data_IF_112218043588
#
_entry.id   IF_112218043588
#
_cell.length_a   1.000
_cell.length_b   1.000
_cell.length_c   1.000
_cell.angle_alpha   90.00
_cell.angle_beta   90.00
_cell.angle_gamma   90.00
#
_symmetry.space_group_name_H-M   'P 1'
#
loop_
_entity.id
_entity.type
_entity.pdbx_description
1 polymer ?
#
# COMPACT_ATOMS: atom_id res chain seq x y z
N UNK A 1 -4.43 -4.32 5.49
CA UNK A 1 -4.68 -3.94 4.86
C UNK A 1 -3.35 -4.64 4.03
N UNK A 2 -2.81 -5.57 3.06
CA UNK A 2 -1.88 -6.15 2.73
C UNK A 2 -0.84 -5.99 1.55
N UNK A 3 0.26 -5.17 1.94
CA UNK A 3 1.29 -5.32 0.69
C UNK A 3 2.34 -6.53 0.43
N UNK A 4 1.96 -6.84 -0.90
CA UNK A 4 2.71 -8.56 -1.48
C UNK A 4 4.32 -7.54 -1.91
N UNK A 5 5.12 -7.90 -1.06
CA UNK A 5 6.64 -7.38 -1.97
C UNK A 5 7.07 -8.98 -2.09
N UNK A 6 7.32 -8.63 -3.81
CA UNK A 6 8.10 -9.18 -4.79
C UNK A 6 8.95 -8.54 -5.17
N UNK A 7 9.77 -9.78 -6.06
CA UNK A 7 10.92 -9.51 -6.61
C UNK A 7 11.81 -10.40 -7.32
N UNK A 8 12.45 -10.43 -7.95
CA UNK A 8 13.58 -11.64 -8.80
C UNK A 8 14.91 -12.32 -7.20
N UNK A 9 15.13 -13.53 -6.98
CA UNK A 9 16.46 -13.66 -6.37
C UNK A 9 17.21 -12.47 -6.51
N UNK A 10 18.04 -12.28 -4.67
CA UNK A 10 19.06 -11.63 -4.78
C UNK A 10 19.26 -9.75 -5.38
N UNK A 11 17.58 -9.03 -5.32
CA UNK A 11 17.41 -7.84 -5.38
C UNK A 11 17.40 -6.94 -4.56
N UNK A 12 17.38 -7.72 -3.33
CA UNK A 12 17.55 -7.07 -2.21
C UNK A 12 15.74 -6.88 -1.12
N UNK A 13 15.34 -7.81 -1.77
CA UNK A 13 14.14 -8.06 -0.95
C UNK A 13 13.60 -8.72 0.22
N UNK A 14 14.47 -9.49 0.85
CA UNK A 14 14.32 -9.65 1.66
C UNK A 14 15.11 -8.93 3.29
N UNK A 15 16.48 -8.24 2.46
CA UNK A 15 16.84 -6.89 3.19
C UNK A 15 16.02 -5.75 3.84
N UNK A 16 15.17 -5.39 2.52
CA UNK A 16 14.40 -4.68 2.45
C UNK A 16 12.85 -4.98 3.90
N UNK A 17 12.78 -6.54 3.63
CA UNK A 17 11.29 -6.86 4.72
C UNK A 17 12.16 -7.07 6.05
N UNK A 18 13.63 -7.22 6.10
CA UNK A 18 14.04 -7.44 7.43
C UNK A 18 13.91 -5.24 8.02
N UNK A 19 13.91 -4.73 7.31
CA UNK A 19 14.24 -3.36 7.78
C UNK A 19 12.68 -3.60 8.02
N UNK A 20 11.38 -3.56 7.17
CA UNK A 20 10.40 -3.53 7.84
C UNK A 20 9.97 -3.80 9.24
N UNK A 21 10.50 -5.31 9.04
CA UNK A 21 10.32 -6.00 10.47
C UNK A 21 11.06 -5.38 11.85
N UNK A 22 12.25 -5.04 11.30
CA UNK A 22 12.93 -4.24 12.76
C UNK A 22 11.90 -2.62 13.15
N UNK A 23 11.40 -2.12 11.95
CA UNK A 23 11.40 -1.16 12.05
C UNK A 23 9.37 -0.99 12.88
N UNK A 24 8.93 -2.39 12.74
CA UNK A 24 7.80 -3.23 12.76
C UNK A 24 7.75 -3.65 14.54
N UNK A 25 8.87 -3.95 15.36
CA UNK A 25 9.48 -4.45 16.40
C UNK A 25 8.28 -3.96 17.79
N UNK A 26 8.12 -2.64 17.58
CA UNK A 26 7.59 -1.58 18.36
C UNK A 26 6.15 -2.01 18.08
N UNK A 27 5.67 -2.15 16.70
CA UNK A 27 4.04 -2.31 16.72
C UNK A 27 3.93 -3.71 17.36
N UNK A 28 4.75 -4.72 17.55
CA UNK A 28 3.81 -5.97 18.17
C UNK A 28 3.36 -5.75 19.34
N UNK A 29 3.76 -4.74 20.09
CA UNK A 29 3.06 -4.36 21.38
C UNK A 29 1.24 -3.78 21.21
N UNK A 30 0.72 -3.58 19.98
CA UNK A 30 -0.22 -3.16 19.66
C UNK A 30 -1.83 -4.51 19.78
N UNK A 31 -2.47 -4.04 20.49
CA UNK A 31 -3.55 -5.35 20.36
C UNK A 31 -3.94 -5.54 19.10
N UNK A 32 -4.29 -7.06 18.75
CA UNK A 32 -4.89 -7.81 17.02
C UNK A 32 -3.51 -7.96 16.65
N UNK A 33 -2.21 -7.75 16.97
CA UNK A 33 -1.11 -8.10 16.11
C UNK A 33 -0.88 -9.75 16.31
N UNK A 34 -0.89 -10.74 15.13
CA UNK A 34 -0.62 -11.76 15.04
C UNK A 34 0.75 -11.81 14.72
N UNK A 35 1.65 -12.47 15.25
CA UNK A 35 3.15 -12.62 14.70
C UNK A 35 2.98 -13.85 13.62
N UNK A 36 2.84 -13.58 12.41
CA UNK A 36 2.46 -14.72 11.37
C UNK A 36 4.00 -15.06 10.74
N UNK A 37 4.62 -15.83 10.09
CA UNK A 37 5.55 -15.76 9.25
C UNK A 37 5.39 -14.50 8.21
N UNK A 38 6.23 -14.51 7.70
CA UNK A 38 6.97 -13.26 6.33
C UNK A 38 5.50 -12.25 6.42
N UNK A 39 5.23 -11.99 8.15
CA UNK A 39 4.26 -10.94 7.91
C UNK A 39 5.07 -9.88 8.56
N UNK A 40 5.07 -8.69 8.38
CA UNK A 40 5.95 -7.34 8.70
C UNK A 40 4.53 -6.17 9.07
N UNK A 41 4.52 -5.90 10.45
CA UNK A 41 3.59 -4.93 10.83
C UNK A 41 4.16 -3.69 11.26
N UNK A 42 4.29 -2.90 10.04
CA UNK A 42 5.14 -1.45 10.38
C UNK A 42 3.55 0.28 10.68
N UNK A 43 3.92 0.80 11.67
CA UNK A 43 3.49 1.92 12.02
C UNK A 43 3.33 2.76 10.78
N UNK A 44 2.18 3.73 10.31
CA UNK A 44 2.23 4.94 9.49
C UNK A 44 2.66 6.10 10.47
N UNK A 45 3.95 6.87 9.89
CA UNK A 45 4.67 7.82 10.41
C UNK A 45 3.56 8.77 9.93
N UNK A 46 2.94 9.34 11.39
CA UNK A 46 1.76 10.62 11.25
C UNK A 46 2.21 11.88 12.05
N UNK A 47 2.60 13.06 11.61
CA UNK A 47 2.98 13.95 12.61
C UNK A 47 1.59 14.47 13.39
N UNK A 48 0.45 14.56 12.69
CA UNK A 48 -0.83 14.84 13.25
C UNK A 48 -0.83 14.38 14.80
N UNK A 49 -0.40 12.89 14.66
CA UNK A 49 -1.20 12.11 15.76
C UNK A 49 0.32 12.73 17.02
N UNK A 50 1.84 13.04 16.22
CA UNK A 50 2.10 13.07 17.44
C UNK A 50 2.32 14.23 17.91
N UNK A 51 1.93 15.23 17.17
CA UNK A 51 1.09 16.49 17.65
C UNK A 51 0.10 16.58 18.69
N UNK A 52 -1.12 15.58 18.02
CA UNK A 52 -1.83 15.66 19.53
C UNK A 52 -1.52 14.88 20.82
N UNK A 53 -0.87 14.00 20.38
CA UNK A 53 0.22 13.26 21.96
C UNK A 53 0.64 14.17 22.51
N UNK A 54 1.71 15.38 21.93
CA UNK A 54 1.90 16.30 22.63
C UNK A 54 1.47 17.37 23.72
N UNK A 55 -0.27 17.16 22.99
CA UNK A 55 -0.83 18.07 23.51
C UNK A 55 -1.93 17.33 24.73
N UNK A 56 -2.35 16.60 24.27
CA UNK A 56 -3.21 15.89 25.52
C UNK A 56 -2.21 15.08 26.50
N UNK A 57 -1.34 14.36 25.95
CA UNK A 57 -0.44 13.40 27.28
C UNK A 57 -0.97 12.04 27.51
N UNK A 58 -1.60 11.52 26.17
CA UNK A 58 -2.22 10.40 26.35
C UNK A 58 -1.62 9.38 27.45
N UNK A 59 -2.95 8.48 28.09
CA UNK A 59 -2.03 7.25 28.54
C UNK A 59 -1.83 5.86 27.51
N UNK A 60 -2.16 6.37 26.16
CA UNK A 60 -1.99 5.53 25.11
C UNK A 60 -1.72 6.18 23.95
N UNK A 61 -1.03 5.85 23.17
CA UNK A 61 -0.58 6.36 21.53
C UNK A 61 -0.85 4.97 20.62
N UNK A 62 -1.70 5.85 19.36
CA UNK A 62 -2.32 4.21 18.50
C UNK A 62 -2.30 4.82 17.05
N UNK A 63 -1.03 4.58 16.76
CA UNK A 63 -0.94 4.74 15.04
C UNK A 63 -1.67 4.03 14.18
N UNK A 64 -1.79 4.05 12.86
CA UNK A 64 -2.15 3.50 12.23
C UNK A 64 -0.99 2.30 11.52
N UNK A 65 -1.19 1.33 11.43
CA UNK A 65 -0.69 0.29 10.85
C UNK A 65 -1.06 -0.52 9.63
N UNK A 66 0.09 -0.88 8.81
CA UNK A 66 0.47 -1.27 7.61
C UNK A 66 0.87 -2.92 7.66
N UNK A 67 -0.01 -3.65 7.19
CA UNK A 67 1.42 -5.13 7.27
C UNK A 67 1.60 -5.33 5.91
N UNK A 68 2.83 -5.20 5.89
CA UNK A 68 3.82 -6.24 4.50
C UNK A 68 3.53 -7.37 4.70
N UNK A 69 3.88 -8.39 3.23
CA UNK A 69 3.75 -9.87 3.31
C UNK A 69 4.84 -9.93 2.18
N UNK A 70 6.33 -11.22 2.83
CA UNK A 70 7.19 -11.21 1.84
C UNK A 70 6.61 -12.58 1.06
N UNK A 71 6.65 -12.52 -0.27
CA UNK A 71 5.88 -13.28 -0.86
C UNK A 71 7.66 -13.51 -1.68
N UNK A 72 7.52 -15.20 -1.56
CA UNK A 72 9.01 -15.68 -1.82
C UNK A 72 9.18 -15.50 -3.20
N UNK A 73 10.37 -15.43 -3.64
CA UNK A 73 10.81 -15.27 -4.93
C UNK A 73 10.32 -15.84 -6.09
N UNK A 74 9.84 -15.08 -7.00
CA UNK A 74 9.69 -15.91 -8.38
C UNK A 74 10.52 -16.90 -8.88
N UNK A 75 9.69 -17.87 -9.33
CA UNK A 75 11.06 -19.20 -10.30
C UNK A 75 10.33 -19.34 -11.50
N UNK A 76 11.19 -18.92 -12.21
CA UNK A 76 10.46 -19.35 -13.89
C UNK A 76 9.77 -20.27 -13.94
N UNK A 77 8.52 -19.79 -14.60
CA UNK A 77 7.04 -21.16 -15.15
C UNK A 77 6.35 -21.34 -13.61
N UNK A 78 6.39 -20.06 -13.24
CA UNK A 78 5.70 -20.02 -11.83
C UNK A 78 4.08 -20.69 -12.45
N UNK A 79 3.47 -19.71 -13.33
CA UNK A 79 2.03 -20.12 -13.98
C UNK A 79 1.96 -21.35 -14.55
N UNK A 80 2.97 -22.06 -14.89
CA UNK A 80 3.12 -23.53 -16.12
C UNK A 80 2.29 -25.05 -14.60
N UNK A 81 2.34 -24.35 -13.15
CA UNK A 81 1.60 -25.21 -12.34
C UNK A 81 1.85 -26.30 -11.45
N UNK A 82 3.60 -26.29 -11.23
CA UNK A 82 3.63 -27.21 -10.65
C UNK A 82 4.19 -26.51 -8.88
N UNK A 83 4.23 -26.31 -7.78
CA UNK A 83 4.39 -26.30 -6.77
C UNK A 83 4.60 -24.89 -6.33
N UNK A 84 6.21 -24.49 -6.18
CA UNK A 84 6.15 -23.17 -5.60
C UNK A 84 5.48 -21.95 -6.56
N UNK A 85 5.09 -22.26 -7.58
CA UNK A 85 4.73 -20.97 -8.62
C UNK A 85 3.37 -20.73 -8.13
N UNK A 86 2.49 -22.03 -7.82
CA UNK A 86 0.91 -21.52 -7.95
C UNK A 86 1.00 -21.32 -6.26
N UNK A 87 1.71 -21.46 -5.43
CA UNK A 87 1.78 -20.57 -4.25
C UNK A 87 2.20 -18.99 -4.19
N UNK A 88 3.14 -19.26 -4.74
CA UNK A 88 3.58 -17.41 -5.41
C UNK A 88 2.31 -16.41 -5.79
N UNK A 89 1.69 -17.45 -6.78
CA UNK A 89 0.42 -16.47 -7.49
C UNK A 89 -0.40 -16.28 -6.35
N UNK A 90 -0.85 -17.72 -5.30
CA UNK A 90 -1.48 -17.43 -4.52
C UNK A 90 -1.64 -16.46 -3.33
N UNK A 91 -0.49 -16.30 -2.48
CA UNK A 91 0.07 -15.16 -1.56
C UNK A 91 0.01 -13.65 -2.25
N UNK A 92 0.03 -13.33 -3.66
CA UNK A 92 0.04 -12.23 -4.18
C UNK A 92 -1.58 -12.51 -4.48
N UNK A 93 -2.37 -12.74 -4.52
CA UNK A 93 -3.49 -12.73 -4.57
C UNK A 93 -4.46 -12.24 -3.31
N UNK A 94 -3.80 -12.54 -2.09
CA UNK A 94 -4.23 -12.43 -0.98
C UNK A 94 -3.72 -10.95 -0.64
N UNK A 95 -2.76 -10.36 -1.46
CA UNK A 95 -2.57 -8.52 -1.03
C UNK A 95 -3.35 -7.83 -1.76
N UNK A 96 -3.44 -6.91 -1.17
CA UNK A 96 -4.19 -5.36 -1.70
C UNK A 96 -3.56 -4.14 -2.75
N UNK A 97 -2.50 -4.95 -2.73
CA UNK A 97 -1.43 -3.88 -3.75
C UNK A 97 0.45 -5.01 -3.61
N UNK A 98 0.97 -4.32 -4.74
CA UNK A 98 2.17 -4.63 -4.92
C UNK A 98 3.12 -4.15 -4.69
N UNK A 99 4.63 -4.12 -3.74
CA UNK A 99 5.89 -3.52 -3.73
C UNK A 99 6.41 -4.51 -4.71
N UNK A 100 6.98 -3.95 -6.08
CA UNK A 100 7.66 -4.73 -6.76
C UNK A 100 9.04 -4.12 -6.07
N UNK A 101 10.29 -5.12 -5.75
CA UNK A 101 11.98 -4.59 -5.44
C UNK A 101 12.69 -5.18 -6.67
N UNK A 102 13.15 -3.89 -7.29
CA UNK A 102 13.45 -3.99 -8.66
C UNK A 102 15.20 -3.82 -8.45
N UNK A 103 16.54 -4.45 -8.62
CA UNK A 103 17.84 -4.39 -8.38
C UNK A 103 18.37 -3.38 -9.49
N UNK A 104 18.52 -1.50 -8.92
CA UNK A 104 19.56 -0.55 -9.45
C UNK A 104 20.86 -0.35 -9.36
N UNK A 105 21.64 -1.21 -9.60
CA UNK A 105 23.19 -1.64 -8.56
C UNK A 105 23.49 -2.07 -9.30
N UNK A 106 24.69 -2.50 -9.63
CA UNK A 106 25.91 -3.20 -9.95
C UNK A 106 26.77 -3.41 -8.73
N UNK A 107 26.75 -4.86 -8.21
CA UNK A 107 27.79 -5.60 -6.95
C UNK A 107 28.50 -6.90 -7.52
N UNK A 108 29.78 -6.96 -7.59
CA UNK A 108 30.19 -8.39 -7.98
C UNK A 108 29.86 -9.50 -7.24
N UNK A 109 30.43 -9.01 -6.20
CA UNK A 109 29.63 -10.05 -4.83
C UNK A 109 28.31 -10.58 -5.19
N UNK A 110 27.43 -9.87 -5.36
CA UNK A 110 25.84 -10.21 -5.09
C UNK A 110 25.36 -10.52 -6.59
N UNK A 111 25.15 -12.25 -6.79
CA UNK A 111 25.29 -12.66 -8.23
C UNK A 111 23.14 -12.51 -8.78
N UNK A 112 23.20 -11.75 -9.73
CA UNK A 112 22.06 -11.52 -10.28
C UNK A 112 21.84 -12.95 -11.16
N UNK A 113 20.78 -13.38 -11.01
CA UNK A 113 20.14 -14.81 -11.64
C UNK A 113 20.00 -14.73 -13.13
N UNK A 114 20.00 -13.62 -13.61
CA UNK A 114 19.90 -13.27 -15.19
C UNK A 114 21.28 -12.81 -15.61
N UNK A 115 22.19 -12.75 -14.79
CA UNK A 115 23.83 -12.71 -15.48
C UNK A 115 24.54 -11.04 -15.49
N UNK A 116 23.53 -9.83 -14.95
CA UNK A 116 23.56 -8.78 -14.75
C UNK A 116 22.19 -7.65 -14.35
N UNK A 117 22.67 -6.33 -14.12
CA UNK A 117 21.31 -5.57 -13.48
C UNK A 117 20.81 -5.21 -14.77
N UNK A 118 19.45 -5.41 -15.11
CA UNK A 118 18.65 -4.94 -16.39
C UNK A 118 17.18 -4.74 -15.38
N UNK A 119 16.57 -3.54 -15.03
CA UNK A 119 15.44 -3.13 -14.41
C UNK A 119 14.22 -3.95 -15.35
N UNK A 120 14.39 -3.56 -16.75
CA UNK A 120 13.43 -3.60 -17.70
C UNK A 120 13.30 -5.24 -17.60
N UNK A 121 14.08 -5.87 -18.32
CA UNK A 121 13.97 -7.40 -18.13
C UNK A 121 13.60 -8.00 -17.11
N UNK A 122 14.11 -7.64 -15.99
CA UNK A 122 13.32 -8.04 -14.17
C UNK A 122 12.41 -7.61 -14.11
N UNK A 123 11.53 -6.56 -14.28
CA UNK A 123 9.83 -6.24 -14.25
C UNK A 123 9.50 -7.21 -15.23
N UNK A 124 9.69 -7.37 -16.52
CA UNK A 124 8.81 -7.93 -17.39
C UNK A 124 8.66 -9.60 -17.39
N UNK A 125 10.02 -9.76 -16.39
CA UNK A 125 9.61 -11.49 -16.22
C UNK A 125 8.90 -11.92 -15.01
N UNK A 126 8.28 -10.85 -14.05
CA UNK A 126 7.62 -11.21 -12.92
C UNK A 126 5.97 -10.43 -13.51
N UNK A 127 5.98 -9.79 -14.82
CA UNK A 127 5.11 -9.22 -15.37
C UNK A 127 4.09 -10.29 -15.85
N UNK A 128 5.22 -10.58 -16.92
CA UNK A 128 4.59 -12.38 -17.78
C UNK A 128 4.24 -13.06 -16.89
N UNK A 129 4.51 -13.55 -15.96
CA UNK A 129 4.07 -14.75 -15.33
C UNK A 129 3.01 -14.12 -14.26
N UNK A 130 2.34 -13.10 -14.08
CA UNK A 130 1.42 -12.26 -13.49
C UNK A 130 0.04 -12.35 -14.53
N UNK A 131 0.35 -12.05 -15.69
CA UNK A 131 -0.27 -11.62 -17.19
C UNK A 131 -0.60 -13.20 -17.45
N UNK A 132 0.07 -14.13 -17.56
CA UNK A 132 -0.94 -15.56 -17.85
C UNK A 132 -1.18 -15.75 -16.86
N UNK A 133 -1.24 -16.03 -15.69
CA UNK A 133 -1.96 -16.42 -14.66
C UNK A 133 -3.69 -15.35 -14.80
N UNK A 134 -3.86 -14.19 -15.19
CA UNK A 134 -4.45 -13.43 -15.03
C UNK A 134 -5.43 -13.94 -16.59
N UNK A 135 -4.34 -14.16 -17.88
CA UNK A 135 -5.00 -14.76 -18.82
C UNK A 135 -5.89 -15.82 -18.69
N UNK A 136 -5.23 -16.73 -18.25
CA UNK A 136 -6.17 -17.97 -17.74
C UNK A 136 -7.38 -18.36 -17.10
N UNK A 137 -7.30 -16.85 -16.08
CA UNK A 137 -8.86 -16.40 -15.08
C UNK A 137 -9.71 -15.90 -15.99
N UNK A 138 -9.42 -14.93 -17.38
CA UNK A 138 -10.09 -14.20 -18.33
C UNK A 138 -10.26 -15.60 -19.15
N UNK A 139 -9.57 -15.92 -19.58
CA UNK A 139 -10.46 -17.09 -20.44
C UNK A 139 -11.50 -18.04 -19.60
N UNK A 140 -11.22 -18.54 -18.86
CA UNK A 140 -12.41 -19.40 -17.87
C UNK A 140 -13.45 -18.12 -17.84
N UNK A 141 -13.41 -16.92 -17.68
CA UNK A 141 -14.54 -16.33 -17.64
C UNK A 141 -15.64 -15.98 -19.03
N UNK A 142 -14.70 -16.01 -20.03
CA UNK A 142 -14.80 -15.77 -21.41
C UNK A 142 -15.68 -17.28 -21.38
N UNK A 143 -15.67 -18.32 -21.08
CA UNK A 143 -16.12 -19.11 -21.29
C UNK A 143 -17.51 -19.67 -20.39
N UNK A 144 -17.66 -19.40 -19.27
CA UNK A 144 -18.60 -18.89 -18.65
C UNK A 144 -19.37 -18.12 -18.65
N UNK A 145 -19.25 -16.96 -19.72
CA UNK A 145 -19.96 -15.88 -19.96
C UNK A 145 -21.11 -16.52 -21.39
N UNK A 146 -20.23 -16.92 -22.04
CA UNK A 146 -20.84 -17.59 -23.39
C UNK A 146 -21.70 -18.65 -23.25
N UNK A 147 -21.15 -19.49 -21.67
CA UNK A 147 -22.54 -20.56 -21.88
C UNK A 147 -23.39 -19.69 -20.95
N UNK A 148 -23.23 -19.34 -19.87
CA UNK A 148 -24.83 -18.46 -19.85
C UNK A 148 -24.81 -17.65 -20.56
N UNK A 149 -24.69 -16.71 -21.54
CA UNK A 149 -25.26 -15.86 -22.81
C UNK A 149 -26.61 -16.89 -24.03
N UNK A 150 -26.42 -18.22 -23.93
CA UNK A 150 -27.42 -18.90 -24.05
C UNK A 150 -28.65 -18.73 -23.41
N UNK A 151 -28.39 -18.39 -22.11
CA UNK A 151 -29.78 -18.43 -21.44
C UNK A 151 -30.53 -16.83 -21.13
N UNK A 152 -29.00 -16.04 -21.13
CA UNK A 152 -29.29 -14.55 -20.86
C UNK A 152 -28.49 -13.90 -21.91
N UNK A 153 -29.05 -13.01 -23.10
CA UNK A 153 -28.07 -12.11 -23.84
C UNK A 153 -27.10 -11.18 -22.70
N UNK A 154 -27.56 -11.08 -21.50
CA UNK A 154 -27.03 -9.30 -20.55
C UNK A 154 -25.37 -10.01 -20.11
N UNK A 155 -25.48 -11.90 -20.39
CA UNK A 155 -23.60 -11.86 -20.71
C UNK A 155 -22.77 -12.18 -22.06
N UNK A 156 -23.84 -11.81 -23.07
CA UNK A 156 -22.60 -11.12 -24.27
C UNK A 156 -21.59 -10.12 -24.27
N UNK A 157 -22.36 -8.78 -23.65
CA UNK A 157 -21.57 -7.68 -23.34
C UNK A 157 -20.38 -8.42 -22.49
N UNK A 158 -20.62 -8.99 -21.41
CA UNK A 158 -19.44 -9.68 -20.12
C UNK A 158 -18.30 -10.35 -21.25
N UNK A 159 -18.53 -10.85 -22.04
CA UNK A 159 -17.98 -12.43 -23.15
C UNK A 159 -17.12 -11.18 -24.03
N UNK A 160 -17.57 -10.04 -24.33
CA UNK A 160 -16.91 -9.05 -25.01
C UNK A 160 -15.94 -8.25 -24.38
N UNK A 161 -16.16 -7.76 -23.25
CA UNK A 161 -15.43 -6.78 -22.32
C UNK A 161 -13.94 -7.49 -21.90
N UNK A 162 -14.43 -9.12 -21.98
CA UNK A 162 -13.01 -10.13 -21.14
C UNK A 162 -12.64 -10.29 -22.49
N UNK A 163 -12.96 -10.57 -23.70
CA UNK A 163 -12.51 -10.79 -25.00
C UNK A 163 -11.23 -9.93 -25.33
N UNK A 164 -11.87 -8.44 -25.32
CA UNK A 164 -11.35 -7.22 -25.07
C UNK A 164 -9.66 -7.13 -24.57
N UNK A 165 -10.25 -7.37 -23.07
CA UNK A 165 -8.95 -7.32 -22.14
C UNK A 165 -8.15 -8.92 -22.39
N UNK A 166 -8.49 -10.12 -22.96
CA UNK A 166 -7.93 -10.78 -23.11
C UNK A 166 -6.47 -10.85 -24.44
N UNK A 167 -7.14 -10.19 -25.20
CA UNK A 167 -6.25 -9.47 -26.32
C UNK A 167 -4.92 -8.55 -26.03
N UNK A 168 -5.24 -7.37 -25.16
CA UNK A 168 -4.55 -6.65 -24.05
C UNK A 168 -2.92 -7.54 -23.92
N UNK A 169 -3.99 -8.50 -22.96
CA UNK A 169 -3.04 -8.89 -22.11
C UNK A 169 -1.95 -10.18 -23.09
N UNK A 170 -2.70 -10.74 -24.09
CA UNK A 170 -1.68 -11.33 -25.41
C UNK A 170 -0.46 -10.69 -25.97
N UNK A 171 -0.54 -9.07 -25.71
CA UNK A 171 0.16 -8.03 -26.12
C UNK A 171 1.13 -8.04 -25.08
N UNK A 172 1.45 -8.70 -23.96
CA UNK A 172 1.96 -8.61 -22.71
C UNK A 172 1.91 -7.37 -21.70
N UNK A 173 0.64 -6.96 -22.20
CA UNK A 173 0.30 -5.22 -21.36
C UNK A 173 -0.24 -6.28 -19.66
N UNK A 174 -0.45 -6.04 -18.68
CA UNK A 174 -0.95 -5.74 -17.48
C UNK A 174 -2.61 -4.81 -18.03
N UNK A 175 -3.52 -5.30 -17.08
CA UNK A 175 -4.88 -4.70 -16.80
C UNK A 175 -4.46 -3.42 -15.90
N UNK A 176 -3.67 -3.18 -15.52
CA UNK A 176 -3.47 -1.66 -14.95
C UNK A 176 -2.88 -0.61 -15.77
N UNK A 177 -2.70 -1.14 -16.99
CA UNK A 177 -3.09 -0.61 -18.87
C UNK A 177 -3.51 -0.49 -19.54
N UNK A 178 -4.98 -1.30 -18.94
CA UNK A 178 -6.01 -1.15 -19.99
C UNK A 178 -7.22 -0.05 -19.53
N UNK A 179 -7.48 -0.05 -20.97
CA UNK A 179 -8.21 1.58 -21.02
C UNK A 179 -10.03 0.85 -21.07
N UNK A 180 -10.60 1.34 -20.69
CA UNK A 180 -12.35 1.08 -20.87
C UNK A 180 -12.99 2.06 -20.08
N UNK A 181 -14.39 1.66 -20.69
CA UNK A 181 -15.44 2.67 -19.87
C UNK A 181 -15.75 1.88 -18.23
N UNK A 182 -16.00 2.93 -17.22
CA UNK A 182 -16.00 2.90 -15.95
C UNK A 182 -16.49 1.48 -15.60
N UNK A 183 -17.92 0.76 -16.04
CA UNK A 183 -18.86 -0.04 -15.98
C UNK A 183 -18.03 -1.17 -16.53
N UNK A 184 -17.07 -1.18 -17.20
CA UNK A 184 -16.30 -2.05 -18.00
C UNK A 184 -15.22 -2.59 -17.24
N UNK A 185 -14.69 -2.04 -16.43
CA UNK A 185 -13.51 -1.68 -14.91
C UNK A 185 -14.27 -2.39 -14.26
N UNK A 186 -15.33 -1.78 -13.95
CA UNK A 186 -15.79 -2.12 -12.58
C UNK A 186 -16.47 -3.49 -12.52
N UNK A 187 -16.82 -4.12 -13.73
CA UNK A 187 -16.80 -6.09 -14.30
C UNK A 187 -15.60 -6.43 -14.04
N UNK A 188 -14.59 -5.93 -14.86
CA UNK A 188 -13.19 -6.45 -15.01
C UNK A 188 -12.89 -6.92 -13.45
N UNK A 189 -12.90 -5.94 -12.50
CA UNK A 189 -12.41 -5.79 -10.84
C UNK A 189 -13.35 -6.87 -9.85
N UNK A 190 -14.28 -7.47 -10.41
CA UNK A 190 -15.19 -8.29 -9.75
C UNK A 190 -14.18 -10.05 -10.32
N UNK A 191 -12.95 -9.55 -11.08
CA UNK A 191 -12.71 -11.26 -11.39
C UNK A 191 -11.19 -11.64 -10.38
N UNK A 192 -11.32 -10.83 -9.45
CA UNK A 192 -9.73 -10.77 -8.63
C UNK A 192 -8.26 -10.99 -9.78
N UNK A 193 -8.18 -10.34 -10.36
CA UNK A 193 -6.87 -9.96 -11.18
C UNK A 193 -5.82 -9.95 -10.94
N UNK A 194 -4.51 -10.36 -10.85
CA UNK A 194 -3.48 -10.06 -10.48
C UNK A 194 -2.59 -8.88 -11.00
N UNK A 195 -2.83 -8.07 -11.89
CA UNK A 195 -2.25 -6.91 -12.46
C UNK A 195 -2.86 -6.20 -12.62
N UNK A 196 -4.26 -5.92 -12.26
CA UNK A 196 -5.10 -5.01 -11.78
C UNK A 196 -4.63 -4.63 -10.54
N UNK A 197 -3.83 -5.35 -9.71
CA UNK A 197 -3.41 -4.54 -8.03
C UNK A 197 -2.24 -3.31 -8.35
N UNK A 198 -2.96 -2.62 -7.80
CA UNK A 198 -1.83 -1.07 -7.53
C UNK A 198 -0.57 -1.49 -7.24
N UNK A 199 0.23 -0.95 -7.79
CA UNK A 199 1.86 -1.66 -7.63
C UNK A 199 2.78 -0.24 -7.10
N UNK A 200 3.55 -0.37 -6.62
CA UNK A 200 4.76 0.54 -6.33
C UNK A 200 6.20 -0.44 -6.74
N UNK A 201 7.17 0.31 -7.35
CA UNK A 201 8.03 0.24 -7.80
C UNK A 201 9.23 0.60 -6.62
N UNK A 202 10.05 -0.58 -5.93
CA UNK A 202 10.89 0.15 -5.04
C UNK A 202 12.30 -0.34 -5.69
N UNK A 203 12.98 1.03 -6.28
CA UNK A 203 14.39 0.85 -7.31
C UNK A 203 15.47 0.61 -6.18
N UNK A 204 15.68 -0.68 -5.74
CA UNK A 204 16.74 -1.08 -4.50
C UNK A 204 18.52 -0.68 -5.17
N UNK A 205 18.78 0.40 -4.80
CA UNK A 205 20.04 1.35 -5.05
C UNK A 205 21.11 0.91 -3.72
N UNK A 206 22.55 1.19 -4.20
CA UNK A 206 23.31 1.39 -2.94
C UNK A 206 23.46 2.65 -2.63
N UNK A 207 24.17 2.62 -1.80
CA UNK A 207 23.96 4.31 -1.05
C UNK A 207 24.33 5.51 -1.38
N UNK A 208 25.56 5.00 -2.54
CA UNK A 208 26.01 6.14 -3.50
C UNK A 208 24.87 6.32 -4.79
N UNK A 209 24.27 5.64 -5.02
CA UNK A 209 23.00 5.95 -6.24
C UNK A 209 21.77 5.90 -5.38
N UNK A 210 21.68 5.91 -4.55
CA UNK A 210 20.56 6.26 -3.66
C UNK A 210 20.77 7.92 -3.43
N UNK A 211 21.85 8.77 -3.24
CA UNK A 211 21.95 10.01 -3.10
C UNK A 211 21.69 10.51 -4.10
N UNK A 212 22.14 10.07 -5.47
CA UNK A 212 22.03 10.92 -6.78
C UNK A 212 20.97 10.15 -7.76
N UNK A 213 20.09 9.61 -7.22
CA UNK A 213 19.22 8.69 -7.99
C UNK A 213 18.60 9.31 -9.16
N UNK A 214 18.52 10.46 -9.23
CA UNK A 214 17.85 11.17 -10.31
C UNK A 214 18.88 10.96 -11.71
N UNK A 215 20.45 10.61 -11.41
CA UNK A 215 21.36 10.22 -12.32
C UNK A 215 21.28 9.60 -12.65
N UNK A 216 20.72 7.99 -11.91
CA UNK A 216 20.97 7.05 -12.03
C UNK A 216 19.96 6.53 -13.18
N UNK A 217 20.48 5.52 -14.40
CA UNK A 217 20.20 5.32 -15.83
C UNK A 217 19.30 3.83 -15.55
N UNK A 218 19.03 3.02 -14.13
CA UNK A 218 18.71 1.92 -14.10
C UNK A 218 16.85 2.59 -13.46
N UNK A 219 17.06 3.39 -12.72
CA UNK A 219 15.97 4.38 -12.21
C UNK A 219 15.31 5.27 -13.02
N UNK A 220 15.94 5.79 -13.93
CA UNK A 220 15.10 6.22 -15.04
C UNK A 220 14.94 5.22 -15.91
N UNK A 221 15.06 4.77 -16.68
CA UNK A 221 14.72 3.24 -17.19
C UNK A 221 13.59 2.72 -16.16
N UNK A 222 14.02 2.29 -14.79
CA UNK A 222 12.20 2.01 -14.42
C UNK A 222 11.16 3.05 -14.18
N UNK A 223 11.31 4.16 -14.28
CA UNK A 223 10.66 5.57 -14.53
C UNK A 223 10.12 5.52 -15.85
N UNK A 224 10.22 5.36 -16.77
CA UNK A 224 9.61 5.23 -17.75
C UNK A 224 8.81 4.04 -17.79
N UNK A 225 9.02 2.63 -17.17
CA UNK A 225 8.27 1.47 -17.53
C UNK A 225 6.96 2.24 -16.43
N UNK A 226 7.35 2.49 -15.03
CA UNK A 226 6.08 2.93 -14.37
C UNK A 226 5.38 3.92 -14.65
N UNK A 227 6.04 4.78 -15.82
CA UNK A 227 4.91 5.61 -16.29
C UNK A 227 3.90 5.22 -16.88
N UNK A 228 4.37 4.45 -17.95
CA UNK A 228 3.18 3.54 -18.87
C UNK A 228 2.18 2.38 -17.96
N UNK A 229 2.23 2.41 -17.24
CA UNK A 229 1.34 1.93 -16.34
C UNK A 229 0.55 2.76 -14.97
N UNK A 230 1.04 4.27 -14.86
CA UNK A 230 0.45 4.76 -13.49
C UNK A 230 0.98 4.99 -12.25
N UNK A 231 2.24 4.02 -12.63
CA UNK A 231 2.82 3.65 -10.83
C UNK A 231 3.59 4.36 -10.37
N UNK A 232 3.95 4.38 -9.03
CA UNK A 232 5.34 4.74 -8.43
C UNK A 232 6.45 4.15 -8.72
N UNK A 233 8.01 5.16 -8.38
CA UNK A 233 8.73 4.43 -8.00
C UNK A 233 9.32 5.16 -7.16
N UNK A 234 9.77 4.63 -5.88
CA UNK A 234 10.46 5.06 -4.89
C UNK A 234 12.09 4.82 -4.87
N UNK A 235 13.25 5.83 -5.09
CA UNK A 235 14.85 4.97 -4.34
C UNK A 235 14.56 4.60 -3.21
N UNK A 236 15.52 3.67 -3.39
CA UNK A 236 15.95 3.61 -1.92
C UNK A 236 16.98 2.25 -1.54
N UNK A 237 17.72 2.53 -0.81
CA UNK A 237 18.86 1.55 -0.23
C UNK A 237 18.54 0.59 0.80
N UNK A 238 17.84 -0.58 0.44
CA UNK A 238 17.74 -1.69 1.40
C UNK A 238 18.61 -1.95 2.57
N UNK A 239 19.69 -1.73 2.31
CA UNK A 239 20.76 -2.01 3.39
C UNK A 239 20.85 -0.73 4.26
N UNK A 240 20.65 0.27 3.96
CA UNK A 240 20.73 1.42 4.41
C UNK A 240 19.64 1.67 5.18
N UNK A 241 18.37 1.30 4.73
CA UNK A 241 17.27 1.24 5.15
C UNK A 241 17.01 -0.07 6.64
N UNK A 242 17.93 -0.85 6.57
CA UNK A 242 17.94 -2.05 7.43
C UNK A 242 19.09 -1.86 8.56
N UNK A 243 20.21 -0.87 8.36
CA UNK A 243 20.77 0.06 9.06
C UNK A 243 20.11 0.93 9.83
N UNK A 244 19.61 1.35 9.32
CA UNK A 244 18.61 2.93 10.43
C UNK A 244 17.13 2.02 10.58
N UNK A 245 17.09 1.14 10.37
CA UNK A 245 15.65 0.60 11.27
C UNK A 245 16.12 -0.65 12.62
N UNK A 246 17.33 -0.67 12.72
CA UNK A 246 18.30 -1.00 13.87
C UNK A 246 18.49 0.22 15.07
N UNK A 247 18.58 1.09 14.84
CA UNK A 247 18.87 2.52 15.53
C UNK A 247 17.85 2.71 16.56
N UNK A 248 18.38 3.41 17.80
CA UNK A 248 17.51 3.78 18.65
C UNK A 248 16.78 5.08 17.97
N UNK A 249 15.79 5.77 18.35
CA UNK A 249 14.78 6.55 17.68
C UNK A 249 15.79 7.90 17.96
N UNK A 250 16.57 8.30 19.13
CA UNK A 250 17.63 9.36 18.88
C UNK A 250 18.70 9.15 18.18
N UNK A 251 19.62 7.89 18.23
CA UNK A 251 20.37 7.45 16.68
C UNK A 251 19.70 7.71 15.34
N UNK A 252 19.05 7.56 15.37
CA UNK A 252 18.19 6.99 13.92
C UNK A 252 18.10 8.96 13.20
N UNK A 253 17.40 9.52 14.29
CA UNK A 253 16.84 11.22 13.59
C UNK A 253 18.61 11.68 13.60
N UNK A 254 19.74 11.16 13.91
CA UNK A 254 21.15 11.97 13.94
C UNK A 254 21.54 11.10 12.73
N UNK A 255 21.31 10.04 12.44
CA UNK A 255 21.62 9.54 11.11
C UNK A 255 21.30 10.12 10.29
N UNK A 256 19.78 10.19 9.96
CA UNK A 256 19.25 11.22 8.93
C UNK A 256 19.44 12.48 8.95
N UNK A 257 19.82 13.42 9.69
CA UNK A 257 20.14 14.49 9.53
C UNK A 257 21.59 14.89 8.85
N UNK A 258 22.54 13.48 9.61
CA UNK A 258 24.01 13.32 8.70
C UNK A 258 23.74 13.64 7.35
N UNK A 259 22.60 12.47 6.83
CA UNK A 259 22.27 12.07 5.59
C UNK A 259 21.89 13.24 4.95
N UNK A 260 21.62 14.24 5.30
CA UNK A 260 20.56 15.50 4.77
C UNK A 260 19.13 15.04 4.85
N UNK A 261 18.69 13.64 4.99
CA UNK A 261 17.28 13.23 5.06
C UNK A 261 17.09 13.57 6.03
N UNK A 262 15.36 14.15 5.82
CA UNK A 262 14.01 14.26 6.47
C UNK A 262 13.57 13.07 7.24
N UNK A 263 13.51 12.67 6.24
CA UNK A 263 12.64 10.95 6.41
C UNK A 263 13.47 9.88 5.77
N UNK A 264 13.71 8.50 5.91
CA UNK A 264 14.02 7.50 5.80
C UNK A 264 13.28 7.31 4.68
N UNK A 265 13.83 6.17 3.87
CA UNK A 265 13.22 5.43 2.17
C UNK A 265 12.01 4.67 2.65
N UNK A 266 12.06 3.62 4.17
CA UNK A 266 11.06 3.36 4.20
C UNK A 266 10.03 3.63 4.94
N UNK A 267 10.21 5.18 5.24
CA UNK A 267 8.82 5.79 5.43
C UNK A 267 7.79 6.28 4.50
N UNK A 268 8.77 6.70 3.65
CA UNK A 268 8.82 7.22 2.38
C UNK A 268 7.05 6.40 1.22
N UNK A 269 7.87 5.01 1.79
CA UNK A 269 7.55 3.83 1.47
C UNK A 269 6.67 3.25 1.93
N UNK A 270 6.57 3.38 2.92
CA UNK A 270 4.83 3.19 4.07
C UNK A 270 3.97 4.51 3.60
N UNK A 271 4.44 5.99 4.02
CA UNK A 271 3.60 6.80 3.46
C UNK A 271 2.78 6.63 1.62
N UNK A 272 3.57 6.07 1.18
CA UNK A 272 3.12 6.18 -0.58
C UNK A 272 2.65 4.56 -0.75
N UNK A 273 2.59 3.82 0.26
CA UNK A 273 1.92 2.43 0.25
C UNK A 273 0.55 2.80 0.57
N UNK A 274 0.39 3.91 2.21
CA UNK A 274 -0.84 3.62 2.49
C UNK A 274 -1.94 4.93 1.39
N UNK A 275 -1.17 5.79 0.75
CA UNK A 275 -1.80 6.59 -0.22
C UNK A 275 -2.22 5.56 -1.42
N UNK A 276 -1.59 4.54 -1.91
CA UNK A 276 -1.83 3.73 -3.12
C UNK A 276 -3.21 2.89 -3.05
N UNK A 277 -3.43 2.57 -1.93
CA UNK A 277 -3.97 1.72 -1.32
C UNK A 277 -5.31 2.55 -1.38
N UNK A 278 -5.59 4.20 -1.32
CA UNK A 278 -6.22 5.33 -0.97
C UNK A 278 -7.17 5.02 0.49
N UNK A 279 -6.10 4.85 1.46
CA UNK A 279 -6.69 4.63 2.88
C UNK A 279 -6.18 6.44 3.14
N UNK A 280 -6.86 6.37 4.40
CA UNK A 280 -6.79 7.86 4.92
C UNK A 280 -6.75 7.48 6.56
N UNK A 281 -6.29 8.51 7.18
CA UNK A 281 -6.76 8.76 8.44
C UNK A 281 -7.42 9.28 9.52
N UNK A 282 -8.64 9.57 9.91
CA UNK A 282 -8.98 10.30 10.85
C UNK A 282 -8.51 10.00 12.47
N UNK A 283 -8.32 10.79 12.84
CA UNK A 283 -7.88 11.19 14.85
C UNK A 283 -8.89 11.50 15.64
N UNK A 284 -8.47 10.61 16.90
CA UNK A 284 -9.04 10.98 17.91
C UNK A 284 -8.08 10.80 18.94
N UNK A 285 -8.31 12.09 19.93
CA UNK A 285 -7.58 12.61 20.93
C UNK A 285 -8.21 13.09 21.75
N UNK A 286 -7.18 12.40 22.81
CA UNK A 286 -8.43 12.62 24.79
C UNK A 286 -7.18 12.09 26.21
N UNK A 287 -7.18 12.09 26.89
CA UNK A 287 -6.05 11.76 27.70
C UNK A 287 -6.15 10.02 28.28
N UNK A 288 -6.53 9.75 27.61
CA UNK A 288 -6.56 7.88 27.73
C UNK A 288 -6.56 7.23 25.99
N UNK A 289 -6.70 8.11 24.97
CA UNK A 289 -5.92 7.82 23.95
C UNK A 289 -6.04 8.89 23.06
N UNK A 290 -4.90 8.71 22.26
CA UNK A 290 -4.86 9.28 20.88
C UNK A 290 -4.36 8.67 19.97
N UNK A 291 -5.50 8.13 19.41
CA UNK A 291 -5.37 7.20 17.69
C UNK A 291 -5.52 7.81 16.41
N UNK A 292 -5.04 6.94 15.52
CA UNK A 292 -5.15 7.26 14.07
C UNK A 292 -5.76 6.00 13.68
N UNK A 293 -7.14 6.16 12.66
CA UNK A 293 -8.05 4.94 12.59
C UNK A 293 -7.90 5.17 11.19
N UNK A 294 -7.70 4.40 10.70
CA UNK A 294 -7.45 3.75 9.01
C UNK A 294 -9.22 3.53 8.34
N UNK A 295 -9.53 4.62 7.44
CA UNK A 295 -10.55 4.26 6.38
C UNK A 295 -9.90 4.20 4.79
N UNK A 296 -10.83 3.92 3.87
CA UNK A 296 -10.63 4.27 2.80
C UNK A 296 -11.42 5.52 2.19
N UNK A 297 -10.48 6.53 1.36
CA UNK A 297 -10.92 7.34 0.99
C UNK A 297 -12.69 7.35 0.50
N UNK A 298 -13.09 8.46 0.41
CA UNK A 298 -14.93 8.05 0.29
C UNK A 298 -15.71 7.60 1.66
N UNK A 299 -15.35 7.26 2.83
CA UNK A 299 -15.99 6.33 3.77
C UNK A 299 -16.92 7.71 4.52
N UNK A 300 -17.84 7.17 4.55
CA UNK A 300 -18.65 8.37 5.62
C UNK A 300 -18.93 8.09 6.89
N UNK A 301 -19.32 9.26 7.18
CA UNK A 301 -19.32 9.31 9.21
C UNK A 301 -19.61 8.24 9.73
N UNK A 302 -20.56 7.47 9.66
CA UNK A 302 -21.21 6.60 10.43
C UNK A 302 -20.23 5.39 10.25
N UNK A 303 -19.90 4.83 8.73
CA UNK A 303 -18.90 3.87 8.52
C UNK A 303 -17.78 4.25 9.37
N UNK A 304 -16.95 5.33 9.01
CA UNK A 304 -15.73 5.43 10.03
C UNK A 304 -16.16 5.17 11.60
N UNK A 305 -17.28 5.92 11.84
CA UNK A 305 -17.87 5.72 13.31
C UNK A 305 -17.37 3.90 13.76
N UNK A 306 -18.18 3.06 12.49
CA UNK A 306 -18.26 1.68 13.36
C UNK A 306 -16.91 1.48 13.38
N UNK A 307 -15.69 1.52 12.75
CA UNK A 307 -14.02 1.63 12.62
C UNK A 307 -13.79 1.22 14.68
N UNK A 308 -14.36 2.64 15.38
CA UNK A 308 -14.11 2.60 16.93
C UNK A 308 -15.07 1.45 17.30
N UNK A 309 -16.20 0.96 16.72
CA UNK A 309 -17.31 -0.05 17.46
C UNK A 309 -18.62 -0.31 16.34
N UNK A 310 -19.06 -1.18 15.96
CA UNK A 310 -20.38 -1.60 15.82
C UNK A 310 -21.14 -0.59 16.22
N UNK A 311 -21.46 -0.65 17.45
CA UNK A 311 -22.48 0.50 17.93
C UNK A 311 -22.38 1.86 17.66
N UNK A 312 -21.04 2.44 17.86
CA UNK A 312 -21.21 3.58 16.94
C UNK A 312 -21.95 3.73 15.88
N UNK A 313 -21.53 3.29 15.05
CA UNK A 313 -22.21 2.71 13.42
C UNK A 313 -23.76 2.67 13.68
N UNK A 314 -24.31 1.83 14.12
CA UNK A 314 -25.70 1.78 14.84
C UNK A 314 -26.58 3.07 15.56
N UNK A 315 -26.00 3.22 16.54
CA UNK A 315 -26.37 4.45 17.30
C UNK A 315 -25.77 5.66 16.91
N UNK A 316 -25.22 6.31 15.64
CA UNK A 316 -24.61 7.22 15.02
C UNK A 316 -25.69 8.49 14.70
N UNK A 317 -25.24 9.50 15.76
CA UNK A 317 -26.30 10.62 15.52
C UNK A 317 -25.70 11.79 14.94
N UNK A 318 -24.19 12.02 15.23
CA UNK A 318 -23.58 13.05 14.31
C UNK A 318 -21.82 12.72 14.67
N UNK A 319 -20.91 13.58 14.05
CA UNK A 319 -19.77 13.84 14.42
C UNK A 319 -19.35 14.83 14.92
N UNK A 320 -18.90 15.63 15.95
CA UNK A 320 -18.06 16.67 15.75
C UNK A 320 -16.46 16.74 15.66
N UNK A 321 -16.24 17.32 14.03
CA UNK A 321 -14.95 17.57 13.08
C UNK A 321 -14.74 18.84 13.41
N UNK A 322 -13.31 18.82 13.32
CA UNK A 322 -11.99 19.78 13.51
C UNK A 322 -10.93 19.42 12.58
N UNK A 323 -10.67 20.04 11.05
CA UNK A 323 -9.73 19.54 10.15
C UNK A 323 -8.37 19.54 11.08
N UNK A 324 -7.42 18.90 11.45
CA UNK A 324 -6.18 19.41 12.15
C UNK A 324 -5.50 20.43 12.30
N UNK A 325 -4.85 21.12 10.65
CA UNK A 325 -4.50 22.62 11.04
C UNK A 325 -5.41 23.39 11.39
N UNK A 326 -6.34 23.59 11.27
CA UNK A 326 -7.51 23.97 12.32
C UNK A 326 -7.42 24.10 14.11
N UNK A 327 -6.81 23.03 14.06
CA UNK A 327 -6.85 22.36 15.39
C UNK A 327 -5.22 22.63 16.07
N UNK A 328 -4.35 22.74 15.01
CA UNK A 328 -3.09 22.93 14.92
C UNK A 328 -3.57 24.78 15.54
N UNK A 329 -3.39 25.57 14.39
CA UNK A 329 -3.64 26.89 14.47
C UNK A 329 -4.11 27.18 15.84
N UNK A 330 -5.50 26.97 16.27
CA UNK A 330 -6.01 26.81 17.50
C UNK A 330 -5.52 26.75 19.03
N UNK A 331 -4.32 25.19 19.14
CA UNK A 331 -3.47 25.46 20.15
C UNK A 331 -4.58 23.92 20.93
N UNK A 332 -5.85 24.24 20.86
CA UNK A 332 -6.92 23.35 21.45
C UNK A 332 -8.08 23.37 21.04
N UNK A 333 -9.18 22.58 21.42
CA UNK A 333 -10.31 21.90 20.81
C UNK A 333 -11.09 22.99 21.25
N UNK A 334 -10.91 23.70 22.73
CA UNK A 334 -11.50 24.58 23.14
C UNK A 334 -11.63 25.87 22.32
N UNK A 335 -10.15 26.48 22.45
CA UNK A 335 -10.47 27.60 21.30
C UNK A 335 -10.85 27.52 19.96
N UNK A 336 -10.83 25.77 19.33
CA UNK A 336 -11.33 25.90 18.18
C UNK A 336 -12.95 25.73 18.19
N UNK A 337 -13.78 25.65 19.24
CA UNK A 337 -15.06 25.68 19.52
C UNK A 337 -15.56 27.30 19.12
N UNK A 338 -14.39 28.11 20.14
CA UNK A 338 -15.01 29.15 20.06
C UNK A 338 -14.85 30.01 18.76
N UNK A 339 -13.96 29.69 17.80
CA UNK A 339 -13.87 30.19 16.71
C UNK A 339 -14.81 29.90 15.73
N UNK A 340 -15.96 28.97 16.15
CA UNK A 340 -16.33 28.46 15.47
C UNK A 340 -16.03 26.88 14.33
N UNK A 341 -14.87 26.59 14.42
CA UNK A 341 -14.38 25.66 13.34
C UNK A 341 -14.57 24.23 13.68
N UNK A 342 -14.92 23.86 14.86
CA UNK A 342 -15.64 22.51 15.32
C UNK A 342 -17.28 22.67 14.50
N UNK A 343 -17.35 21.52 13.55
CA UNK A 343 -18.14 21.10 12.68
C UNK A 343 -19.28 20.14 13.49
N UNK A 344 -20.60 20.07 13.26
CA UNK A 344 -21.46 19.29 13.79
C UNK A 344 -21.88 18.73 12.06
N UNK A 345 -21.58 17.56 12.12
CA UNK A 345 -21.29 16.83 10.96
C UNK A 345 -22.31 15.44 10.89
N UNK A 346 -23.56 15.33 9.58
CA UNK A 346 -24.72 14.06 9.73
C UNK A 346 -23.93 12.84 9.19
N UNK A 347 -24.92 12.37 8.58
CA UNK A 347 -24.44 10.65 8.26
C UNK A 347 -23.76 10.83 7.01
N UNK A 348 -24.71 11.59 6.10
CA UNK A 348 -23.76 11.84 4.52
C UNK A 348 -22.54 12.29 4.61
N UNK A 349 -22.00 12.80 5.68
CA UNK A 349 -20.53 13.43 5.37
C UNK A 349 -19.38 12.78 5.49
N UNK A 350 -18.42 12.96 4.11
CA UNK A 350 -17.64 11.89 3.78
C UNK A 350 -16.34 12.60 4.66
N UNK A 351 -15.75 11.61 5.09
CA UNK A 351 -14.48 11.60 6.40
C UNK A 351 -13.18 12.30 5.16
N UNK A 352 -12.77 13.35 5.86
CA UNK A 352 -11.60 13.82 5.51
C UNK A 352 -10.37 13.47 5.99
N UNK A 353 -8.71 13.30 5.84
CA UNK A 353 -7.66 12.61 5.67
C UNK A 353 -7.49 14.11 6.86
N UNK A 354 -6.96 13.34 8.10
CA UNK A 354 -6.29 14.37 9.29
C UNK A 354 -7.60 15.09 9.97
N UNK A 355 -9.33 14.46 9.80
CA UNK A 355 -10.00 15.07 10.21
C UNK A 355 -9.89 14.75 12.03
N UNK A 356 -10.04 15.44 12.81
CA UNK A 356 -10.09 15.35 14.44
C UNK A 356 -11.03 14.96 14.79
N UNK A 357 -12.04 13.42 15.17
CA UNK A 357 -13.36 13.59 15.38
C UNK A 357 -13.94 13.22 16.51
N UNK A 358 -15.23 13.07 17.13
CA UNK A 358 -15.88 13.04 18.37
C UNK A 358 -17.13 12.17 17.93
N UNK A 359 -17.15 11.28 17.68
CA UNK A 359 -18.40 10.68 17.01
C UNK A 359 -19.99 11.04 18.62
N UNK A 360 -20.77 10.90 18.00
CA UNK A 360 -21.72 11.14 19.37
C UNK A 360 -23.13 10.23 18.71
N UNK A 361 -23.31 9.30 20.00
CA UNK A 361 -24.13 8.08 19.49
C UNK A 361 -25.11 7.91 20.71
N UNK A 362 -26.16 6.92 19.87
CA UNK A 362 -27.31 6.50 21.40
C UNK A 362 -27.43 4.79 20.85
N UNK A 363 -26.95 3.91 22.03
CA UNK A 363 -27.14 2.84 21.75
C UNK A 363 -28.57 1.88 22.68
#
# INVERSE_FOLDING_TARGET
MKLGIVGLPNVGKSTLFNAITNAGAESANYPFCTIEPNVGMVTVPDERLDFLASIYEPKKYTPAVIEFVDIAGLVKGASKGEGLGNKFLSNIRNTDAIVHVVRCFDDENVIHVEGGTDPKRDVEIIDLELIMADMEMVERRIEKANKNAEGDKKYLHEAEVFKALLEHLNEGRSVRSYECAPEDMELIATSDLLTIKPIIYAANMDEDGVADYENNAYYQQLCAIAEAEGAQVLPICAKLEEEIAALEPEERDMFLEELGLSQSGLDRMIKTSYSLLGLISFLTCGPDECRAWTIKRGTKAPQAAGKIHTDFERGFIRAEIVAFDDLKSCGSMAAAREKGLVRSEGKDYVMNDGDVTLFRFNV
#
